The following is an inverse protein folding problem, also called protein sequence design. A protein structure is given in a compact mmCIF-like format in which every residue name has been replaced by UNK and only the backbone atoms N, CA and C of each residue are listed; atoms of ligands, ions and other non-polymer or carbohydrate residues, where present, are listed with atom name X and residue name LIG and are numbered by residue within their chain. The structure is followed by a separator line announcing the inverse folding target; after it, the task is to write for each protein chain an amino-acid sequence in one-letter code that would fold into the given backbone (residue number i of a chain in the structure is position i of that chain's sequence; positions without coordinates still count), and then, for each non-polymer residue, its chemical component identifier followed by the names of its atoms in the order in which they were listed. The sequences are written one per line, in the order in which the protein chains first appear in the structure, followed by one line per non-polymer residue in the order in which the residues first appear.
data_IF_043061221658
#
_entry.id   IF_043061221658
#
_cell.length_a   1.000
_cell.length_b   1.000
_cell.length_c   1.000
_cell.angle_alpha   90.00
_cell.angle_beta   90.00
_cell.angle_gamma   90.00
#
_symmetry.space_group_name_H-M   'P 1'
#
loop_
_entity.id
_entity.type
_entity.pdbx_description
1 polymer ?
#
# COMPACT_ATOMS: atom_id res chain seq x y z
N UNK A 1 -7.90 -50.37 -12.40
CA UNK A 1 -6.45 -50.34 -12.91
C UNK A 1 -5.66 -49.67 -13.04
N UNK A 2 -5.73 -48.24 -12.11
CA UNK A 2 -4.57 -47.07 -11.83
C UNK A 2 -4.51 -46.48 -10.31
N UNK A 3 -4.85 -47.39 -9.74
CA UNK A 3 -3.94 -47.22 -8.56
C UNK A 3 -2.76 -47.73 -8.33
N UNK A 4 -1.84 -47.26 -7.59
CA UNK A 4 -0.63 -47.54 -7.24
C UNK A 4 0.27 -46.65 -7.81
N UNK A 5 1.24 -45.56 -8.03
CA UNK A 5 1.81 -44.74 -7.99
C UNK A 5 2.02 -43.08 -7.54
N UNK A 6 1.10 -43.03 -6.23
CA UNK A 6 0.37 -41.76 -5.91
C UNK A 6 1.22 -41.73 -4.49
N UNK A 7 1.88 -43.06 -3.93
CA UNK A 7 2.16 -43.40 -2.94
C UNK A 7 4.11 -43.25 -2.51
N UNK A 8 4.79 -42.21 -3.10
CA UNK A 8 5.82 -41.94 -3.59
C UNK A 8 6.07 -40.92 -2.98
N UNK A 9 5.29 -39.55 -2.69
CA UNK A 9 5.80 -38.30 -2.06
C UNK A 9 4.87 -37.92 -0.99
N UNK A 10 4.98 -39.03 -0.06
CA UNK A 10 4.81 -39.00 1.47
C UNK A 10 6.03 -38.82 2.87
N UNK A 11 7.30 -38.59 1.60
CA UNK A 11 8.15 -37.80 2.22
C UNK A 11 8.24 -36.40 2.05
N UNK A 12 7.24 -35.58 1.80
CA UNK A 12 7.87 -34.05 2.12
C UNK A 12 7.13 -33.71 3.58
N UNK A 13 7.92 -34.31 4.60
CA UNK A 13 7.93 -34.07 6.28
C UNK A 13 8.55 -32.46 6.08
N UNK A 14 7.58 -31.67 5.90
CA UNK A 14 7.76 -29.83 5.97
C UNK A 14 7.13 -29.95 7.41
N UNK A 15 7.57 -29.88 8.64
CA UNK A 15 7.29 -28.85 9.74
C UNK A 15 7.18 -28.03 9.71
N UNK A 16 6.79 -27.25 10.37
CA UNK A 16 6.94 -25.67 10.96
C UNK A 16 6.78 -24.74 10.23
N UNK A 17 6.29 -23.37 10.44
CA UNK A 17 6.74 -22.08 10.46
C UNK A 17 6.16 -21.21 9.32
N UNK A 18 5.37 -20.92 9.33
CA UNK A 18 4.80 -19.60 9.24
C UNK A 18 3.95 -19.44 10.21
N UNK A 19 4.39 -18.90 11.22
CA UNK A 19 4.15 -17.22 11.76
C UNK A 19 2.97 -16.24 11.09
N UNK A 20 2.45 -15.96 11.47
CA UNK A 20 1.99 -15.10 12.47
C UNK A 20 3.17 -13.82 12.39
N UNK A 21 2.61 -13.03 11.06
CA UNK A 21 2.80 -11.57 11.39
C UNK A 21 1.28 -10.79 11.06
N UNK A 22 1.17 -10.95 12.28
CA UNK A 22 0.38 -10.14 13.03
C UNK A 22 1.58 -8.68 12.81
N UNK A 23 0.83 -7.84 11.37
CA UNK A 23 1.58 -7.09 10.88
C UNK A 23 1.06 -5.62 11.66
N UNK A 24 1.99 -5.65 12.84
CA UNK A 24 2.24 -4.21 13.36
C UNK A 24 1.53 -3.00 13.17
N UNK A 25 0.05 -2.99 14.23
CA UNK A 25 -0.68 -1.48 14.13
C UNK A 25 0.58 -0.73 14.63
N UNK A 26 1.50 0.00 13.54
CA UNK A 26 1.96 1.21 13.67
C UNK A 26 1.42 2.50 14.30
N UNK A 27 1.00 2.57 15.77
CA UNK A 27 0.89 3.71 16.51
C UNK A 27 0.97 5.32 15.21
N UNK A 28 -0.10 5.76 15.34
CA UNK A 28 -0.22 6.80 14.74
C UNK A 28 -1.43 7.73 15.23
N UNK A 29 -0.86 8.74 15.97
CA UNK A 29 -1.43 9.85 16.30
C UNK A 29 -2.17 10.56 15.82
N UNK A 30 -3.29 10.95 16.59
CA UNK A 30 -4.89 11.17 16.67
C UNK A 30 -4.64 12.53 16.65
N UNK A 31 -4.17 13.10 15.34
CA UNK A 31 -4.74 14.95 14.78
C UNK A 31 -4.20 14.78 13.35
N UNK A 32 -5.33 15.30 12.52
CA UNK A 32 -5.01 14.66 11.18
C UNK A 32 -3.91 14.09 10.48
N UNK A 33 -3.50 13.39 10.11
CA UNK A 33 -2.45 12.94 9.47
C UNK A 33 -2.05 13.12 8.28
N UNK A 34 -1.21 14.13 7.83
CA UNK A 34 -0.50 14.51 6.29
C UNK A 34 0.72 13.07 6.27
N UNK A 35 0.32 12.50 5.09
CA UNK A 35 1.18 11.37 4.51
C UNK A 35 1.93 11.56 3.31
N UNK A 36 2.82 11.99 3.12
CA UNK A 36 3.44 12.23 2.05
C UNK A 36 4.44 10.92 1.37
N UNK A 37 4.16 10.35 0.06
CA UNK A 37 4.58 8.89 -0.61
C UNK A 37 5.39 9.51 -1.32
N UNK A 38 6.41 9.62 -1.98
CA UNK A 38 7.23 9.41 -3.06
C UNK A 38 6.67 8.11 -4.16
N UNK A 39 6.47 9.02 -5.28
CA UNK A 39 5.89 8.01 -6.68
C UNK A 39 7.19 8.02 -7.21
N UNK A 40 7.34 6.93 -7.83
CA UNK A 40 8.33 6.48 -9.80
C UNK A 40 7.24 6.14 -10.50
N UNK A 41 7.57 6.56 -11.85
CA UNK A 41 7.39 6.63 -13.16
C UNK A 41 6.04 7.50 -13.12
N UNK A 42 5.76 8.41 -12.45
CA UNK A 42 4.55 9.60 -13.06
C UNK A 42 5.37 10.39 -13.31
N UNK A 43 5.40 10.48 -14.81
CA UNK A 43 5.96 11.49 -16.36
C UNK A 43 5.03 12.66 -16.79
N UNK A 44 3.35 12.52 -16.24
CA UNK A 44 2.61 13.45 -17.71
C UNK A 44 1.24 13.42 -16.86
N UNK A 45 1.01 15.10 -16.51
CA UNK A 45 -0.07 15.41 -16.18
C UNK A 45 -1.61 14.34 -16.33
N UNK A 46 -1.75 13.41 -16.72
CA UNK A 46 -3.29 12.50 -16.84
C UNK A 46 -2.97 11.92 -15.98
N UNK A 47 -1.39 11.48 -15.39
CA UNK A 47 -0.97 10.30 -14.65
C UNK A 47 -1.53 11.17 -13.45
N UNK A 48 -1.13 12.07 -13.00
CA UNK A 48 -1.18 12.80 -12.00
C UNK A 48 -2.83 12.58 -11.48
N UNK A 49 -3.92 13.36 -12.41
CA UNK A 49 -5.44 13.38 -12.41
C UNK A 49 -5.57 11.47 -12.19
N UNK A 50 -5.24 10.75 -12.92
CA UNK A 50 -5.41 9.06 -12.52
C UNK A 50 -5.04 8.82 -11.26
N UNK A 51 -3.68 9.59 -11.02
CA UNK A 51 -3.04 8.91 -9.63
C UNK A 51 -3.94 10.28 -8.14
N UNK A 52 -4.60 11.08 -8.14
CA UNK A 52 -5.36 12.20 -7.47
C UNK A 52 -6.53 11.13 -7.16
N UNK A 53 -7.09 10.84 -8.12
CA UNK A 53 -8.54 10.24 -8.41
C UNK A 53 -8.64 8.98 -7.75
N UNK A 54 -7.68 8.09 -8.11
CA UNK A 54 -7.71 6.55 -7.14
C UNK A 54 -7.45 6.66 -5.72
N UNK A 55 -6.71 7.61 -5.41
CA UNK A 55 -6.09 8.06 -3.91
C UNK A 55 -7.45 9.24 -3.35
N UNK A 56 -7.78 9.80 -4.30
CA UNK A 56 -9.16 10.35 -3.42
C UNK A 56 -10.35 9.61 -2.97
N UNK A 57 -10.52 8.15 -3.93
CA UNK A 57 -11.32 7.28 -3.26
C UNK A 57 -10.99 6.48 -2.34
N UNK A 58 -9.98 6.33 -1.50
CA UNK A 58 -9.77 5.57 -0.41
C UNK A 58 -10.30 6.14 0.76
N UNK A 59 -11.19 5.23 1.39
CA UNK A 59 -11.73 5.48 2.85
C UNK A 59 -11.00 6.29 3.59
N UNK A 60 -11.12 7.28 4.15
CA UNK A 60 -10.24 8.15 5.12
C UNK A 60 -9.90 9.24 4.67
N UNK A 61 -9.38 9.32 3.46
CA UNK A 61 -9.07 10.54 2.23
C UNK A 61 -9.66 11.52 2.87
N UNK A 62 -9.28 12.25 2.95
CA UNK A 62 -9.88 13.97 3.07
C UNK A 62 -9.46 14.67 2.31
N UNK A 63 -8.06 14.71 1.56
CA UNK A 63 -7.48 16.18 0.17
C UNK A 63 -6.35 14.72 -0.35
N UNK A 64 -6.17 15.02 -1.71
CA UNK A 64 -4.94 14.44 -2.57
C UNK A 64 -4.25 15.83 -2.69
N UNK A 65 -2.99 15.68 -3.04
CA UNK A 65 -2.00 16.52 -3.68
C UNK A 65 -1.13 15.51 -4.13
N UNK A 66 -0.37 16.16 -5.50
CA UNK A 66 0.53 15.52 -6.01
C UNK A 66 1.29 16.30 -7.27
N UNK A 67 2.46 16.54 -6.60
CA UNK A 67 3.42 16.90 -7.08
C UNK A 67 4.28 16.13 -8.07
N UNK A 68 4.62 16.72 -9.31
CA UNK A 68 5.46 15.89 -9.89
C UNK A 68 7.01 16.70 -10.23
N UNK A 69 7.24 17.40 -9.97
CA UNK A 69 8.83 18.32 -9.77
C UNK A 69 9.59 17.44 -8.54
N UNK A 70 8.71 17.04 -7.90
CA UNK A 70 9.40 16.59 -6.08
C UNK A 70 9.16 15.12 -6.23
N UNK A 71 8.01 14.49 -7.78
CA UNK A 71 7.88 13.01 -7.38
C UNK A 71 7.12 12.81 -6.38
N UNK A 72 5.93 13.40 -5.75
CA UNK A 72 5.55 12.42 -4.19
C UNK A 72 3.87 13.39 -4.26
N UNK A 73 3.39 11.97 -3.84
CA UNK A 73 1.69 12.70 -3.42
C UNK A 73 1.89 12.95 -2.08
N UNK A 74 0.92 13.76 -1.86
CA UNK A 74 0.74 14.14 -0.12
C UNK A 74 -0.73 13.73 -0.37
N UNK A 75 -1.70 12.71 1.13
CA UNK A 75 -2.41 12.72 1.39
C UNK A 75 -2.91 12.75 2.91
N UNK A 76 -3.67 13.38 2.73
CA UNK A 76 -4.22 14.37 3.92
C UNK A 76 -5.36 13.56 4.25
N UNK A 77 -5.60 12.51 5.49
CA UNK A 77 -6.33 11.25 6.44
C UNK A 77 -7.65 12.57 7.48
N UNK A 78 -8.35 12.41 6.97
CA UNK A 78 -9.79 12.41 8.46
C UNK A 78 -9.40 12.16 9.54
N UNK A 79 -9.70 13.04 10.41
CA UNK A 79 -9.60 12.94 11.77
C UNK A 79 -10.56 11.23 11.97
N UNK A 80 -9.20 10.67 12.93
CA UNK A 80 -9.79 9.45 13.29
C UNK A 80 -10.08 8.01 12.19
N UNK A 81 -9.82 8.63 11.04
CA UNK A 81 -9.35 7.79 10.25
C UNK A 81 -8.26 7.23 9.66
N UNK A 82 -7.19 6.15 9.54
CA UNK A 82 -6.14 5.80 8.66
C UNK A 82 -6.28 4.72 7.90
N UNK A 83 -6.26 5.21 6.37
CA UNK A 83 -5.92 4.45 5.75
C UNK A 83 -4.33 4.15 5.75
N UNK A 84 -4.40 2.67 6.67
CA UNK A 84 -2.96 2.15 6.75
C UNK A 84 -1.56 2.36 5.68
N UNK A 85 -0.88 3.25 5.64
CA UNK A 85 0.30 3.62 5.16
C UNK A 85 0.20 2.14 3.76
N UNK A 86 0.17 0.90 4.45
CA UNK A 86 0.28 -0.24 3.32
C UNK A 86 -0.97 -0.04 2.46
N UNK A 87 -1.97 0.13 2.59
CA UNK A 87 -3.09 0.69 1.94
C UNK A 87 -3.22 1.62 0.74
N UNK A 88 -2.45 2.75 1.22
CA UNK A 88 -2.12 3.83 -0.07
C UNK A 88 -0.74 3.56 -1.04
N UNK A 89 0.13 3.04 -0.36
CA UNK A 89 0.98 1.85 -1.22
C UNK A 89 0.26 1.01 -2.51
N UNK A 90 -0.33 0.23 -1.83
CA UNK A 90 -1.42 -0.65 -2.80
C UNK A 90 -1.91 0.03 -3.69
N UNK A 91 -2.50 0.62 -3.67
CA UNK A 91 -3.53 1.57 -4.64
C UNK A 91 -2.43 2.64 -5.53
N UNK A 92 -1.57 2.86 -5.22
CA UNK A 92 -0.04 3.30 -6.10
C UNK A 92 0.14 2.21 -6.98
N UNK A 93 0.44 1.03 -6.51
CA UNK A 93 1.03 -0.19 -7.15
C UNK A 93 -0.41 -0.64 -7.95
N UNK A 94 -1.20 -0.49 -7.66
CA UNK A 94 -3.03 -1.05 -8.59
C UNK A 94 -3.04 -0.12 -9.64
N UNK A 95 -2.23 1.36 -9.84
CA UNK A 95 -2.21 2.37 -10.54
C UNK A 95 -1.08 2.07 -11.58
N UNK A 96 -0.41 1.03 -11.56
CA UNK A 96 0.78 0.81 -12.23
C UNK A 96 2.17 1.57 -12.23
N UNK A 97 2.00 2.09 -11.05
CA UNK A 97 3.19 3.46 -10.07
C UNK A 97 4.06 2.68 -8.78
N UNK A 98 5.01 2.85 -8.88
CA UNK A 98 6.08 2.37 -7.92
C UNK A 98 5.78 3.44 -6.49
N UNK A 99 5.35 2.88 -5.20
CA UNK A 99 5.35 3.66 -4.07
C UNK A 99 6.93 3.59 -3.46
N UNK A 100 7.49 4.89 -3.30
CA UNK A 100 8.55 5.02 -2.33
C UNK A 100 8.80 5.22 -0.94
N UNK A 101 9.66 6.40 -0.58
CA UNK A 101 9.73 6.31 1.09
C UNK A 101 8.62 6.76 1.64
N UNK A 102 8.12 6.89 2.78
CA UNK A 102 6.94 7.34 3.28
C UNK A 102 7.35 8.37 4.55
N UNK A 103 7.01 9.41 4.27
CA UNK A 103 7.53 10.92 5.30
C UNK A 103 6.21 11.44 5.92
N UNK A 104 5.45 10.96 7.12
CA UNK A 104 4.64 11.43 8.34
C UNK A 104 4.93 12.78 8.29
N UNK A 105 4.01 13.64 7.55
CA UNK A 105 4.17 15.17 7.87
C UNK A 105 3.42 15.46 8.71
N UNK A 106 3.79 15.69 10.19
CA UNK A 106 2.45 16.34 11.49
C UNK A 106 2.18 17.68 11.45
#
# INVERSE_FOLDING_TARGET
MKTIIFLFSLLFIVPLIAAADNAATKSQKTTGQVLEIGVKGMSCEFCVAKMTSNLGKLPGVAKVDVNLEKKRARVVMKSGKTAGVKRIKQAIVDTGFTPGAVKSGG
#
